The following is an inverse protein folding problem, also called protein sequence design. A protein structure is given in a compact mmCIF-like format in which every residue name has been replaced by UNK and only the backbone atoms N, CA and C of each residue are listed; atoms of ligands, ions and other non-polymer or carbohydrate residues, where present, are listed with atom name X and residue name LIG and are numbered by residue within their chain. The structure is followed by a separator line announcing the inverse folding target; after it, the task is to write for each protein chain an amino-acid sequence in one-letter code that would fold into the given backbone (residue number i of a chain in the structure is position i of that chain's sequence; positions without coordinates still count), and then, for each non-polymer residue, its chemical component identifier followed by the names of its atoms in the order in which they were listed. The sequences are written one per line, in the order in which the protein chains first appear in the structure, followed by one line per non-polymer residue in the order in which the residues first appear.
data_IF_427885138311
#
_entry.id   IF_427885138311
#
_cell.length_a   1.000
_cell.length_b   1.000
_cell.length_c   1.000
_cell.angle_alpha   90.00
_cell.angle_beta   90.00
_cell.angle_gamma   90.00
#
_symmetry.space_group_name_H-M   'P 1'
#
loop_
_entity.id
_entity.type
_entity.pdbx_description
1 polymer ?
#
# COMPACT_ATOMS: atom_id res chain seq x y z
N UNK A 1 29.23 11.43 22.04
CA UNK A 1 28.58 12.72 22.67
C UNK A 1 26.94 11.49 21.75
N UNK A 2 25.98 12.20 23.07
CA UNK A 2 24.64 11.79 22.87
C UNK A 2 24.56 12.84 21.37
N UNK A 3 24.04 12.41 20.45
CA UNK A 3 23.11 12.72 19.28
C UNK A 3 21.97 13.92 20.29
N UNK A 4 22.59 15.14 20.58
CA UNK A 4 21.12 15.91 21.26
C UNK A 4 19.92 16.00 20.66
N UNK A 5 19.31 15.42 21.92
CA UNK A 5 17.37 15.14 21.89
C UNK A 5 17.12 16.57 22.05
N UNK A 6 16.92 16.96 20.89
CA UNK A 6 15.86 18.45 20.95
C UNK A 6 15.04 17.87 21.47
N UNK A 7 13.88 18.12 22.18
CA UNK A 7 12.97 18.08 22.37
C UNK A 7 11.74 18.37 21.07
N UNK A 8 11.52 17.21 20.63
CA UNK A 8 10.42 17.43 19.57
C UNK A 8 9.31 18.08 19.91
N UNK A 9 9.15 19.30 19.54
CA UNK A 9 8.11 20.47 19.51
C UNK A 9 7.57 20.31 18.76
N UNK A 10 6.03 19.78 19.34
CA UNK A 10 4.66 18.80 18.16
C UNK A 10 4.84 19.84 17.01
N UNK A 11 5.04 18.88 16.03
CA UNK A 11 4.95 18.99 14.78
C UNK A 11 3.66 18.18 14.74
N UNK A 12 2.81 18.54 15.26
CA UNK A 12 1.00 17.89 15.00
C UNK A 12 1.32 18.06 12.95
N UNK A 13 2.05 17.19 12.73
CA UNK A 13 1.32 17.12 11.51
C UNK A 13 -0.08 17.10 11.19
N UNK A 14 -0.31 18.22 10.68
CA UNK A 14 -1.61 18.11 10.00
C UNK A 14 -1.48 17.30 8.99
N UNK A 15 -1.84 15.66 9.24
CA UNK A 15 -2.77 15.23 7.98
C UNK A 15 -3.44 15.64 7.25
N UNK A 16 -2.84 16.97 5.85
CA UNK A 16 -3.34 17.59 5.10
C UNK A 16 -3.92 16.46 4.37
N UNK A 17 -5.12 16.37 4.20
CA UNK A 17 -5.72 15.97 3.35
C UNK A 17 -5.15 15.31 2.15
N UNK A 18 -4.00 14.51 1.78
CA UNK A 18 -4.43 13.65 0.36
C UNK A 18 -5.64 12.73 0.50
N UNK A 19 -6.30 13.33 -0.37
CA UNK A 19 -7.36 12.09 -1.27
C UNK A 19 -6.85 12.07 -2.21
N UNK A 20 -5.81 10.72 -1.81
CA UNK A 20 -5.13 10.44 -3.11
C UNK A 20 -4.64 9.17 -2.80
N UNK A 21 -5.37 7.81 -1.90
CA UNK A 21 -5.08 6.83 -2.16
C UNK A 21 -5.57 6.27 -3.26
N UNK A 22 -4.22 5.89 -4.13
CA UNK A 22 -3.96 5.17 -5.34
C UNK A 22 -5.05 4.07 -4.94
N UNK A 23 -6.08 3.61 -5.69
CA UNK A 23 -6.52 2.29 -5.93
C UNK A 23 -6.13 1.52 -6.30
N UNK A 24 -5.45 1.18 -4.95
CA UNK A 24 -4.64 -0.25 -4.55
C UNK A 24 -6.14 -1.01 -3.95
N UNK A 25 -7.01 -1.60 -5.36
CA UNK A 25 -8.09 -2.46 -4.61
C UNK A 25 -8.02 -3.55 -3.79
N UNK A 26 -7.84 -2.94 -2.72
CA UNK A 26 -8.42 -4.21 -1.64
C UNK A 26 -10.01 -4.58 -1.52
N UNK A 27 -9.91 -5.30 -1.82
CA UNK A 27 -11.77 -6.03 -2.11
C UNK A 27 -11.61 -6.61 -1.14
N UNK A 28 -12.60 -5.89 0.14
CA UNK A 28 -13.11 -6.90 1.30
C UNK A 28 -14.08 -7.92 0.43
N UNK A 29 -13.37 -9.30 0.36
CA UNK A 29 -13.91 -10.27 0.03
C UNK A 29 -16.06 -9.93 0.46
N UNK A 30 -16.81 -9.99 -0.49
CA UNK A 30 -17.60 -10.34 0.04
C UNK A 30 -17.58 -11.49 0.39
N UNK A 31 -18.11 -11.64 1.49
CA UNK A 31 -17.95 -13.24 2.70
C UNK A 31 -18.60 -14.10 1.79
N UNK A 32 -17.72 -15.68 1.24
CA UNK A 32 -18.22 -16.84 0.91
C UNK A 32 -17.89 -16.83 -0.57
N UNK A 33 -17.38 -15.48 -1.70
CA UNK A 33 -16.96 -15.73 -2.99
C UNK A 33 -15.58 -15.72 -3.15
N UNK A 34 -15.08 -16.87 -3.92
CA UNK A 34 -13.52 -17.29 -4.21
C UNK A 34 -13.86 -17.98 -6.08
N UNK A 35 -12.99 -17.22 -6.77
CA UNK A 35 -12.55 -18.00 -8.13
C UNK A 35 -12.19 -19.57 -7.62
N UNK A 36 -12.63 -20.35 -8.86
CA UNK A 36 -12.21 -21.68 -8.93
C UNK A 36 -11.11 -21.92 -10.26
N UNK A 37 -10.47 -22.69 -9.99
CA UNK A 37 -9.25 -23.46 -11.41
C UNK A 37 -10.29 -23.32 -12.31
N UNK A 38 -9.44 -23.18 -13.48
CA UNK A 38 -10.55 -23.28 -14.50
C UNK A 38 -10.74 -25.07 -14.52
N UNK A 39 -12.03 -25.41 -14.54
CA UNK A 39 -12.19 -26.51 -14.59
C UNK A 39 -12.29 -27.16 -16.20
N UNK A 40 -12.34 -26.17 -17.39
CA UNK A 40 -11.51 -26.29 -19.12
C UNK A 40 -10.29 -27.45 -19.23
N UNK A 41 -10.93 -28.41 -19.85
CA UNK A 41 -9.03 -28.73 -19.78
C UNK A 41 -8.71 -28.15 -20.63
N UNK A 42 -7.32 -27.23 -20.80
CA UNK A 42 -6.57 -26.47 -21.80
C UNK A 42 -7.40 -26.71 -23.11
N UNK A 43 -8.05 -25.88 -23.48
CA UNK A 43 -8.35 -25.59 -25.25
C UNK A 43 -6.88 -25.23 -25.68
N UNK A 44 -6.66 -26.19 -26.29
CA UNK A 44 -5.33 -25.57 -27.14
C UNK A 44 -5.82 -24.18 -28.43
N UNK A 45 -5.32 -23.46 -28.17
CA UNK A 45 -6.00 -22.44 -28.98
C UNK A 45 -5.24 -23.24 -30.45
N UNK A 46 -6.72 -23.72 -31.27
CA UNK A 46 -6.35 -23.86 -32.64
C UNK A 46 -7.37 -23.51 -33.66
N UNK A 47 -7.26 -22.30 -33.90
CA UNK A 47 -7.76 -22.14 -35.74
C UNK A 47 -6.83 -21.60 -36.14
N UNK A 48 -6.39 -22.34 -37.49
CA UNK A 48 -5.40 -21.73 -38.40
C UNK A 48 -4.04 -21.54 -38.05
N UNK A 49 -3.28 -22.62 -38.28
CA UNK A 49 -2.05 -22.64 -38.56
C UNK A 49 -1.45 -23.57 -39.74
N UNK A 50 -1.14 -23.21 -40.69
CA UNK A 50 -0.62 -24.13 -41.96
C UNK A 50 0.37 -24.79 -41.05
N UNK A 51 0.32 -26.54 -41.12
CA UNK A 51 1.00 -27.80 -40.90
C UNK A 51 2.20 -27.17 -41.66
N UNK A 52 3.17 -27.52 -41.30
CA UNK A 52 4.44 -27.74 -41.56
C UNK A 52 5.24 -28.94 -42.09
N UNK A 53 5.21 -29.11 -43.20
CA UNK A 53 6.02 -29.76 -44.38
C UNK A 53 7.21 -30.19 -43.16
N UNK A 54 7.63 -31.48 -43.42
CA UNK A 54 8.77 -32.19 -42.98
C UNK A 54 9.21 -32.09 -41.47
N UNK A 55 8.52 -33.16 -40.81
CA UNK A 55 9.52 -33.78 -39.88
C UNK A 55 10.06 -32.66 -38.57
N UNK A 56 8.97 -31.87 -38.51
CA UNK A 56 9.54 -30.44 -37.37
C UNK A 56 8.59 -30.19 -36.58
N UNK A 57 8.88 -31.33 -34.79
CA UNK A 57 7.93 -31.14 -33.44
C UNK A 57 7.93 -30.04 -33.51
N UNK A 58 6.76 -29.19 -32.70
CA UNK A 58 7.05 -27.81 -32.30
C UNK A 58 7.75 -28.20 -30.96
N UNK A 59 8.34 -27.55 -30.63
CA UNK A 59 9.50 -27.70 -28.93
C UNK A 59 8.10 -27.33 -28.20
N UNK A 60 8.11 -28.03 -27.20
CA UNK A 60 6.96 -27.89 -25.96
C UNK A 60 7.65 -26.72 -25.06
N UNK A 61 8.99 -26.27 -25.39
CA UNK A 61 9.20 -25.03 -24.62
C UNK A 61 10.38 -25.74 -22.91
N UNK A 62 11.58 -26.06 -23.55
CA UNK A 62 11.84 -26.40 -22.17
C UNK A 62 11.71 -25.22 -21.13
N UNK A 63 10.95 -25.61 -19.76
CA UNK A 63 10.76 -24.36 -18.91
C UNK A 63 12.54 -24.05 -18.01
N UNK A 64 12.12 -22.42 -17.78
CA UNK A 64 13.75 -22.23 -17.26
C UNK A 64 13.91 -22.76 -16.49
N UNK A 65 13.21 -23.81 -15.68
CA UNK A 65 13.69 -24.73 -14.62
C UNK A 65 14.23 -26.27 -15.03
N UNK A 66 13.49 -26.57 -16.41
CA UNK A 66 14.16 -27.52 -16.36
C UNK A 66 15.39 -27.59 -17.04
N UNK A 67 16.00 -26.55 -17.75
CA UNK A 67 17.34 -26.08 -17.84
C UNK A 67 18.15 -25.88 -16.16
N UNK A 68 17.60 -26.19 -15.25
CA UNK A 68 18.53 -26.30 -14.08
C UNK A 68 18.49 -27.12 -12.99
N UNK A 69 17.96 -28.79 -13.60
CA UNK A 69 17.72 -29.62 -12.92
C UNK A 69 17.45 -30.34 -12.01
N UNK A 70 16.27 -29.01 -11.47
CA UNK A 70 15.87 -29.56 -10.77
C UNK A 70 13.96 -29.73 -10.80
N UNK A 71 13.38 -31.31 -10.68
CA UNK A 71 12.12 -31.02 -10.89
C UNK A 71 11.74 -30.60 -9.79
N UNK A 72 10.88 -29.36 -9.46
CA UNK A 72 9.97 -29.05 -8.48
C UNK A 72 9.02 -30.66 -8.04
N UNK A 73 9.22 -30.43 -6.49
CA UNK A 73 8.40 -31.20 -5.55
C UNK A 73 6.77 -30.72 -6.30
N UNK A 74 5.75 -32.21 -6.71
CA UNK A 74 4.36 -31.42 -6.83
C UNK A 74 4.05 -30.48 -6.15
N UNK A 75 3.12 -29.60 -6.59
CA UNK A 75 2.45 -28.77 -5.85
C UNK A 75 1.56 -29.35 -4.58
N UNK A 76 1.39 -28.94 -3.22
CA UNK A 76 0.16 -29.38 -2.31
C UNK A 76 -0.91 -29.41 -3.15
N UNK A 77 -1.20 -30.49 -2.98
CA UNK A 77 -3.04 -30.81 -3.74
C UNK A 77 -4.12 -29.31 -2.97
N UNK A 78 -4.36 -28.61 -3.84
CA UNK A 78 -5.36 -27.42 -3.78
C UNK A 78 -6.40 -28.31 -2.81
N UNK A 79 -6.84 -27.20 -1.82
CA UNK A 79 -7.74 -27.79 -0.75
C UNK A 79 -9.18 -27.28 -1.48
N UNK A 80 -9.95 -28.44 -1.37
CA UNK A 80 -10.65 -28.66 -2.40
C UNK A 80 -12.07 -27.78 -1.57
N UNK A 81 -12.61 -26.80 -2.70
CA UNK A 81 -13.63 -25.22 -2.60
C UNK A 81 -14.67 -25.69 -2.57
N UNK A 82 -16.14 -26.04 -1.32
CA UNK A 82 -17.28 -26.10 -1.27
C UNK A 82 -18.14 -25.03 -1.16
N UNK A 83 -17.33 -23.42 -1.81
CA UNK A 83 -18.61 -22.48 -1.20
C UNK A 83 -18.86 -22.85 -2.63
N UNK A 84 -19.86 -21.49 -2.62
CA UNK A 84 -20.58 -21.18 -3.68
C UNK A 84 -19.68 -19.87 -5.23
N UNK A 85 -20.00 -20.69 -6.09
CA UNK A 85 -18.93 -19.80 -7.06
C UNK A 85 -19.57 -18.74 -7.58
N UNK A 86 -19.07 -17.43 -8.05
CA UNK A 86 -19.42 -16.68 -8.55
C UNK A 86 -18.81 -16.45 -10.07
N UNK A 87 -19.92 -17.05 -10.88
CA UNK A 87 -19.45 -16.98 -12.43
C UNK A 87 -18.70 -15.56 -12.60
N UNK A 88 -19.65 -14.57 -12.43
CA UNK A 88 -19.80 -13.32 -12.80
C UNK A 88 -18.30 -12.23 -12.12
N UNK A 89 -17.95 -12.49 -11.20
CA UNK A 89 -16.82 -12.41 -10.42
C UNK A 89 -16.00 -12.72 -10.85
N UNK A 90 -15.79 -14.35 -10.90
CA UNK A 90 -15.01 -15.26 -11.81
C UNK A 90 -14.28 -14.48 -12.75
N UNK A 91 -15.31 -14.19 -14.31
CA UNK A 91 -15.23 -13.79 -14.76
C UNK A 91 -14.09 -12.85 -15.09
N UNK A 92 -14.95 -11.75 -14.21
CA UNK A 92 -14.34 -10.44 -13.55
C UNK A 92 -12.81 -10.62 -13.56
N UNK A 93 -12.37 -11.23 -12.66
CA UNK A 93 -10.48 -11.68 -11.87
C UNK A 93 -9.96 -12.03 -13.16
N UNK A 94 -10.42 -13.00 -14.57
CA UNK A 94 -9.88 -13.37 -14.74
C UNK A 94 -9.66 -12.40 -16.54
N UNK A 95 -10.10 -10.78 -16.34
CA UNK A 95 -10.09 -9.60 -17.38
C UNK A 95 -11.05 -10.13 -18.05
N UNK A 96 -12.22 -11.23 -18.33
CA UNK A 96 -13.17 -11.27 -18.93
C UNK A 96 -14.71 -10.57 -18.57
N UNK A 97 -14.53 -9.30 -19.36
CA UNK A 97 -14.94 -8.30 -18.33
C UNK A 97 -16.38 -8.07 -18.93
N UNK A 98 -16.58 -8.25 -20.66
CA UNK A 98 -17.95 -8.94 -21.13
C UNK A 98 -19.12 -10.01 -20.68
N UNK A 99 -17.98 -10.49 -20.35
CA UNK A 99 -18.89 -12.23 -19.96
C UNK A 99 -19.34 -11.91 -18.44
N UNK A 100 -18.61 -11.10 -18.05
CA UNK A 100 -18.85 -10.78 -16.12
C UNK A 100 -19.88 -9.97 -16.41
N UNK A 101 -20.33 -8.84 -17.20
CA UNK A 101 -21.08 -8.38 -16.72
C UNK A 101 -22.69 -8.82 -17.36
N UNK A 102 -22.66 -9.85 -18.63
CA UNK A 102 -23.44 -10.70 -19.02
C UNK A 102 -23.86 -11.59 -18.28
N UNK A 103 -23.29 -12.17 -17.16
CA UNK A 103 -23.94 -12.94 -15.97
C UNK A 103 -24.00 -11.82 -14.95
N UNK A 104 -23.59 -10.88 -14.88
CA UNK A 104 -23.84 -9.88 -13.69
C UNK A 104 -25.31 -9.59 -13.58
N UNK A 105 -25.41 -8.68 -15.29
CA UNK A 105 -26.92 -8.46 -15.60
C UNK A 105 -27.99 -8.70 -15.32
N UNK A 106 -28.36 -9.96 -15.00
CA UNK A 106 -29.72 -10.41 -14.97
C UNK A 106 -29.87 -10.59 -13.22
N UNK A 107 -28.63 -10.70 -12.37
CA UNK A 107 -28.91 -10.87 -10.91
C UNK A 107 -29.08 -9.26 -10.48
N UNK A 108 -28.21 -8.29 -11.34
CA UNK A 108 -28.27 -7.13 -10.67
C UNK A 108 -29.66 -6.59 -11.38
N UNK A 109 -30.59 -7.04 -12.05
CA UNK A 109 -31.85 -6.77 -12.10
C UNK A 109 -32.71 -6.91 -11.56
N UNK A 110 -32.62 -8.00 -10.86
CA UNK A 110 -33.22 -8.53 -9.50
C UNK A 110 -32.76 -7.87 -8.15
N UNK A 111 -32.22 -6.94 -8.27
CA UNK A 111 -31.52 -6.66 -7.03
C UNK A 111 -30.37 -7.42 -6.02
N UNK A 112 -29.47 -7.91 -6.87
CA UNK A 112 -28.21 -8.62 -6.20
C UNK A 112 -27.32 -7.31 -5.96
N UNK A 113 -26.82 -7.13 -4.49
CA UNK A 113 -25.83 -6.16 -4.24
C UNK A 113 -24.76 -5.85 -5.04
N UNK A 114 -23.92 -7.50 -5.22
CA UNK A 114 -22.83 -7.94 -5.18
C UNK A 114 -22.79 -7.80 -7.51
N UNK A 115 -23.87 -8.53 -7.85
CA UNK A 115 -24.04 -8.04 -9.11
C UNK A 115 -23.46 -6.76 -9.75
N UNK A 116 -24.63 -6.22 -8.57
CA UNK A 116 -25.07 -4.16 -8.93
C UNK A 116 -23.50 -3.63 -9.37
N UNK A 117 -22.65 -3.65 -7.76
CA UNK A 117 -21.10 -3.15 -8.24
C UNK A 117 -20.35 -3.93 -8.75
N UNK A 118 -20.61 -4.73 -9.41
CA UNK A 118 -19.54 -5.59 -10.28
C UNK A 118 -19.61 -4.65 -11.75
N UNK A 119 -21.46 -4.62 -12.16
CA UNK A 119 -21.47 -3.75 -13.62
C UNK A 119 -21.43 -2.08 -13.20
N UNK A 120 -21.22 -1.48 -11.83
CA UNK A 120 -20.57 -0.56 -11.47
C UNK A 120 -19.21 -0.20 -11.87
N UNK A 121 -18.43 -1.53 -11.16
CA UNK A 121 -16.67 -1.34 -11.39
C UNK A 121 -16.55 -1.18 -12.93
N UNK A 122 -17.11 -2.01 -13.41
CA UNK A 122 -17.05 -2.77 -15.35
C UNK A 122 -17.14 -1.39 -16.36
N UNK A 123 -18.24 -0.34 -15.20
CA UNK A 123 -18.66 1.06 -16.38
C UNK A 123 -17.53 2.35 -15.95
N UNK A 124 -17.17 2.03 -14.50
CA UNK A 124 -16.73 3.20 -13.79
C UNK A 124 -14.87 3.04 -14.79
N UNK A 125 -14.27 2.53 -14.43
CA UNK A 125 -13.67 1.60 -15.38
C UNK A 125 -13.37 1.98 -16.75
N UNK A 126 -14.43 1.49 -17.04
CA UNK A 126 -14.56 1.12 -18.95
C UNK A 126 -14.02 -0.55 -19.03
N UNK A 127 -13.80 -1.37 -18.49
CA UNK A 127 -13.45 -2.42 -18.66
C UNK A 127 -14.35 -3.25 -19.69
N UNK A 128 -13.50 -3.61 -21.29
CA UNK A 128 -14.44 -3.87 -22.11
C UNK A 128 -15.28 -3.26 -22.82
N UNK A 129 -16.15 -2.68 -21.86
CA UNK A 129 -17.16 -1.51 -22.67
C UNK A 129 -16.47 0.19 -22.42
N UNK A 130 -17.46 1.08 -22.96
CA UNK A 130 -17.60 2.23 -23.17
C UNK A 130 -17.17 2.77 -21.79
N UNK A 131 -16.34 3.35 -21.19
CA UNK A 131 -16.63 4.06 -19.54
C UNK A 131 -17.57 5.41 -19.65
N UNK A 132 -18.67 4.79 -18.23
CA UNK A 132 -20.22 5.56 -18.32
C UNK A 132 -20.19 5.14 -16.74
N UNK A 133 -19.66 6.79 -16.16
CA UNK A 133 -19.29 7.11 -14.75
C UNK A 133 -21.06 7.21 -14.35
N UNK A 134 -21.95 7.99 -15.35
CA UNK A 134 -23.31 8.67 -14.51
C UNK A 134 -24.11 7.23 -14.39
N UNK A 135 -24.16 6.11 -15.17
CA UNK A 135 -24.85 4.86 -14.68
C UNK A 135 -23.95 3.41 -13.95
N UNK A 136 -22.59 4.23 -13.68
CA UNK A 136 -21.51 3.28 -12.44
C UNK A 136 -22.24 3.84 -11.27
N UNK A 137 -22.34 5.41 -11.28
CA UNK A 137 -23.14 6.08 -9.87
C UNK A 137 -24.55 5.30 -9.97
N UNK A 138 -25.12 5.06 -10.45
CA UNK A 138 -26.34 4.65 -10.39
C UNK A 138 -26.53 3.24 -10.02
N UNK A 139 -25.47 2.10 -10.42
CA UNK A 139 -25.55 1.41 -10.04
C UNK A 139 -24.91 1.02 -8.44
N UNK A 140 -23.30 1.70 -8.70
CA UNK A 140 -23.03 1.98 -7.01
C UNK A 140 -24.42 2.15 -5.63
N UNK A 141 -25.20 3.31 -6.50
CA UNK A 141 -26.00 3.63 -5.47
C UNK A 141 -27.22 2.41 -4.98
N UNK A 142 -27.76 1.51 -5.67
CA UNK A 142 -28.81 0.68 -5.90
C UNK A 142 -27.53 -0.82 -4.96
N UNK A 143 -26.49 -0.71 -5.28
CA UNK A 143 -26.04 -1.61 -4.32
C UNK A 143 -25.63 -1.20 -2.67
N UNK A 144 -25.58 0.25 -2.67
CA UNK A 144 -25.09 0.61 -1.36
C UNK A 144 -26.31 0.42 -0.57
N UNK A 145 -27.36 0.93 -1.31
CA UNK A 145 -28.97 0.43 -0.27
C UNK A 145 -29.26 -0.76 -0.32
N UNK A 146 -28.61 -1.54 -1.05
CA UNK A 146 -28.82 -3.40 -1.36
C UNK A 146 -28.22 -3.26 0.21
N UNK A 147 -27.07 -2.76 0.83
CA UNK A 147 -26.08 -2.95 1.47
C UNK A 147 -24.43 -3.64 1.47
N UNK A 148 -24.30 -3.16 0.05
CA UNK A 148 -23.09 -3.86 -0.35
C UNK A 148 -21.71 -2.96 0.12
N UNK A 149 -21.21 -3.15 0.83
CA UNK A 149 -19.89 -2.45 1.71
C UNK A 149 -18.95 -1.42 0.92
N UNK A 150 -18.81 -2.33 -0.04
CA UNK A 150 -17.64 -1.80 -1.26
C UNK A 150 -18.60 -0.51 -1.94
N UNK A 151 -19.68 -0.94 -2.71
CA UNK A 151 -20.56 0.19 -3.01
C UNK A 151 -20.97 1.40 -2.36
N UNK A 152 -21.00 1.00 -1.17
CA UNK A 152 -21.44 1.74 -0.07
C UNK A 152 -20.11 3.28 0.03
N UNK A 153 -19.29 2.34 -0.21
CA UNK A 153 -17.36 3.40 0.04
C UNK A 153 -17.67 3.98 -1.05
N UNK A 154 -18.00 3.21 -2.34
CA UNK A 154 -17.52 4.08 -3.67
C UNK A 154 -19.04 5.22 -4.10
N UNK A 155 -19.74 4.92 -3.62
CA UNK A 155 -21.11 5.79 -3.13
C UNK A 155 -20.99 7.09 -2.74
N UNK A 156 -20.69 6.91 -1.51
CA UNK A 156 -19.90 7.54 -0.70
C UNK A 156 -19.28 8.67 -1.04
N UNK A 157 -18.16 8.15 -1.85
CA UNK A 157 -17.09 9.29 -2.49
C UNK A 157 -17.67 10.05 -3.26
N UNK A 158 -18.40 9.48 -4.32
CA UNK A 158 -19.43 10.59 -5.25
C UNK A 158 -20.37 11.23 -4.58
N UNK A 159 -20.98 11.06 -3.74
CA UNK A 159 -22.05 11.78 -2.79
C UNK A 159 -20.77 13.23 -2.21
N UNK A 160 -19.85 12.84 -1.80
CA UNK A 160 -18.64 13.68 -1.36
C UNK A 160 -18.40 15.06 -2.46
N UNK A 161 -17.91 14.12 -3.89
CA UNK A 161 -17.47 15.04 -4.68
C UNK A 161 -18.64 15.43 -5.50
N UNK A 162 -19.93 15.08 -5.66
CA UNK A 162 -20.83 15.60 -6.72
C UNK A 162 -20.45 16.22 -8.14
N UNK A 163 -20.21 14.93 -7.98
CA UNK A 163 -19.66 14.40 -9.55
C UNK A 163 -20.27 13.38 -10.12
N UNK A 164 -21.42 13.24 -11.42
CA UNK A 164 -22.59 12.42 -11.98
C UNK A 164 -23.89 11.98 -10.22
N UNK A 165 -23.30 12.61 -9.13
CA UNK A 165 -24.84 12.46 -8.30
C UNK A 165 -24.53 14.31 -7.71
N UNK A 166 -25.62 14.30 -7.34
CA UNK A 166 -25.30 15.29 -6.43
C UNK A 166 -25.02 15.43 -5.07
N UNK A 167 -23.75 16.59 -4.48
CA UNK A 167 -22.98 16.54 -3.88
C UNK A 167 -24.42 16.56 -1.86
N UNK A 168 -24.11 15.39 -1.39
CA UNK A 168 -24.67 14.93 0.02
C UNK A 168 -23.86 15.09 0.70
N UNK A 169 -23.04 15.61 1.88
CA UNK A 169 -22.09 15.25 2.71
C UNK A 169 -22.82 14.40 4.08
N UNK A 170 -23.88 14.46 4.30
CA UNK A 170 -24.43 13.97 5.34
C UNK A 170 -24.73 12.34 5.04
N UNK A 171 -25.15 12.03 3.79
CA UNK A 171 -25.54 10.79 3.49
C UNK A 171 -24.17 9.97 2.95
N UNK A 172 -23.25 11.24 2.20
CA UNK A 172 -21.97 10.19 2.29
C UNK A 172 -21.43 9.98 3.53
N UNK A 173 -21.12 10.67 4.70
CA UNK A 173 -20.69 10.40 5.74
C UNK A 173 -21.56 8.97 6.37
N UNK A 174 -22.71 8.60 6.18
CA UNK A 174 -23.68 7.73 6.65
C UNK A 174 -23.00 6.64 5.93
N UNK A 175 -23.04 6.77 4.80
CA UNK A 175 -22.34 5.79 3.77
C UNK A 175 -21.23 4.98 4.05
N UNK A 176 -20.02 5.76 4.42
CA UNK A 176 -18.78 5.44 4.45
C UNK A 176 -18.64 5.08 6.14
N UNK A 177 -19.47 5.26 6.71
CA UNK A 177 -19.49 4.71 8.33
C UNK A 177 -20.13 3.74 8.21
N UNK A 178 -21.18 3.03 7.50
CA UNK A 178 -21.74 1.86 7.13
C UNK A 178 -21.08 1.06 6.31
N UNK A 179 -19.94 1.52 5.87
CA UNK A 179 -19.17 0.87 4.67
C UNK A 179 -18.14 0.08 5.68
N UNK A 180 -17.43 1.19 6.24
CA UNK A 180 -16.44 0.88 7.15
C UNK A 180 -16.83 -0.73 8.48
N UNK A 181 -18.49 0.15 9.26
CA UNK A 181 -19.16 -1.21 9.77
C UNK A 181 -19.59 -2.15 8.90
N UNK A 182 -19.43 -2.68 7.97
CA UNK A 182 -19.37 -3.49 7.04
C UNK A 182 -18.07 -4.52 6.33
N UNK A 183 -17.29 -3.55 6.96
CA UNK A 183 -15.86 -4.47 6.85
C UNK A 183 -14.94 -3.71 5.53
N UNK A 184 -15.55 -2.74 4.67
CA UNK A 184 -14.54 -2.33 3.92
C UNK A 184 -13.31 -1.36 4.21
N UNK A 185 -11.96 -2.18 4.15
CA UNK A 185 -11.13 -1.83 4.74
C UNK A 185 -10.36 -0.75 4.03
N UNK A 186 -10.69 -0.04 3.13
CA UNK A 186 -10.63 1.36 2.58
C UNK A 186 -11.60 2.39 3.29
N UNK A 187 -12.95 1.93 3.98
CA UNK A 187 -14.01 3.09 4.15
C UNK A 187 -13.53 2.99 6.03
N UNK A 188 -13.17 1.61 6.40
CA UNK A 188 -12.84 1.57 7.94
C UNK A 188 -11.65 2.69 7.89
N UNK A 189 -10.75 2.94 7.18
CA UNK A 189 -9.56 3.80 6.99
C UNK A 189 -10.44 5.47 6.58
N UNK A 190 -10.75 5.36 5.98
CA UNK A 190 -11.50 7.03 5.58
C UNK A 190 -12.17 7.11 6.61
N UNK A 191 -13.18 6.73 7.24
CA UNK A 191 -14.14 7.04 8.40
C UNK A 191 -13.37 7.35 9.33
N UNK A 192 -12.14 7.06 9.99
CA UNK A 192 -11.03 6.69 10.89
C UNK A 192 -10.79 8.20 10.68
N UNK A 193 -10.06 8.52 9.52
CA UNK A 193 -9.66 9.88 8.83
C UNK A 193 -10.35 11.00 9.14
N UNK A 194 -12.46 10.77 8.77
CA UNK A 194 -13.14 11.92 9.04
C UNK A 194 -13.11 11.82 10.20
N UNK A 195 -13.11 10.82 11.56
CA UNK A 195 -13.55 10.67 12.99
C UNK A 195 -12.62 11.76 13.72
N UNK A 196 -11.00 11.54 13.00
CA UNK A 196 -10.10 12.27 13.69
C UNK A 196 -10.06 14.15 13.16
N UNK A 197 -10.44 14.00 11.61
CA UNK A 197 -10.83 15.63 11.36
C UNK A 197 -12.01 16.66 12.13
N UNK A 198 -12.93 15.55 12.20
CA UNK A 198 -14.37 16.31 12.83
C UNK A 198 -13.86 16.63 14.25
N UNK A 199 -12.73 15.49 15.38
CA UNK A 199 -12.27 15.68 16.37
C UNK A 199 -11.01 15.82 16.59
N UNK A 200 -10.67 16.81 16.53
CA UNK A 200 -9.07 17.47 16.41
C UNK A 200 -8.37 16.88 17.80
N UNK A 201 -7.05 16.14 17.80
CA UNK A 201 -6.83 15.57 18.97
C UNK A 201 -6.57 14.35 19.15
N UNK A 202 -6.20 13.88 20.54
CA UNK A 202 -6.30 12.50 21.33
C UNK A 202 -7.29 12.54 20.94
N UNK A 203 -8.45 13.35 21.46
CA UNK A 203 -9.85 12.37 21.35
C UNK A 203 -10.34 11.79 20.52
N UNK A 204 -9.82 12.32 19.06
CA UNK A 204 -10.06 12.05 17.86
C UNK A 204 -9.78 10.75 17.23
N UNK A 205 -8.28 10.58 17.77
CA UNK A 205 -7.51 9.73 17.37
C UNK A 205 -7.85 8.58 18.20
N UNK A 206 -8.37 8.68 19.47
CA UNK A 206 -9.09 7.54 20.33
C UNK A 206 -10.54 6.80 19.38
N UNK A 207 -10.88 7.35 19.10
CA UNK A 207 -12.54 7.42 18.64
C UNK A 207 -11.79 6.65 17.17
N UNK A 208 -11.04 7.03 16.37
CA UNK A 208 -10.49 6.42 14.87
C UNK A 208 -9.87 4.74 15.23
N UNK A 209 -8.94 5.32 16.47
CA UNK A 209 -8.42 3.71 16.32
C UNK A 209 -9.40 2.74 16.27
N UNK A 210 -9.91 2.51 16.61
CA UNK A 210 -10.73 0.80 16.30
C UNK A 210 -10.60 0.79 14.63
N UNK A 211 -11.41 1.57 14.18
CA UNK A 211 -11.11 1.47 12.40
C UNK A 211 -10.39 1.17 11.69
N UNK A 212 -8.98 2.14 12.32
CA UNK A 212 -7.52 2.31 11.91
C UNK A 212 -6.88 0.68 12.19
N UNK A 213 -7.19 -0.02 13.19
CA UNK A 213 -6.78 -1.27 13.83
C UNK A 213 -7.52 -2.36 12.65
N UNK A 214 -8.73 -2.19 12.33
CA UNK A 214 -9.52 -3.34 11.24
C UNK A 214 -9.17 -2.90 10.17
N UNK A 215 -8.72 -1.47 9.83
CA UNK A 215 -7.55 -1.49 8.29
C UNK A 215 -6.79 -1.99 7.73
N UNK A 216 -6.22 -2.03 8.88
CA UNK A 216 -4.71 -2.03 9.41
C UNK A 216 -4.20 -3.32 9.09
N UNK A 217 -5.51 -4.31 10.25
CA UNK A 217 -5.58 -5.64 9.78
C UNK A 217 -5.99 -6.82 8.77
N UNK A 218 -6.38 -6.18 7.52
CA UNK A 218 -6.64 -5.99 6.34
C UNK A 218 -5.72 -5.76 5.60
N UNK A 219 -4.60 -5.05 6.25
CA UNK A 219 -3.38 -4.41 5.25
C UNK A 219 -2.79 -3.26 4.57
N UNK A 220 -4.50 -2.38 5.47
CA UNK A 220 -3.53 -0.96 4.08
C UNK A 220 -2.69 -0.46 5.37
N UNK A 221 -1.74 -0.25 4.09
CA UNK A 221 -0.38 0.74 4.64
C UNK A 221 -0.68 1.96 5.63
N UNK A 222 -1.57 2.47 5.16
CA UNK A 222 -1.66 4.07 5.83
C UNK A 222 -2.50 3.84 6.77
N UNK A 223 -3.05 2.69 7.10
CA UNK A 223 -3.66 2.19 8.89
C UNK A 223 -2.77 1.92 9.62
N UNK A 224 -2.05 0.96 9.04
CA UNK A 224 -0.99 0.06 9.53
C UNK A 224 0.54 1.53 10.49
N UNK A 225 0.42 2.28 9.79
CA UNK A 225 1.55 3.36 10.31
C UNK A 225 0.45 4.26 10.80
N UNK A 226 -0.74 4.37 11.08
CA UNK A 226 -1.52 5.49 11.79
C UNK A 226 -1.80 4.79 12.95
N UNK A 227 -1.90 3.52 12.85
CA UNK A 227 -1.65 2.70 14.32
C UNK A 227 -0.60 2.88 15.19
N UNK A 228 0.37 2.61 14.25
CA UNK A 228 1.95 2.58 15.21
C UNK A 228 2.09 3.43 15.55
N UNK A 229 2.22 5.01 14.83
CA UNK A 229 1.89 6.89 15.68
C UNK A 229 0.71 6.66 16.71
N UNK A 230 -0.76 5.99 16.96
CA UNK A 230 -1.34 6.25 17.98
C UNK A 230 -0.47 5.44 19.17
N UNK A 231 -0.35 4.02 18.95
CA UNK A 231 0.37 3.47 19.95
C UNK A 231 1.43 3.94 20.98
N UNK A 232 2.61 4.64 20.01
CA UNK A 232 3.42 5.69 20.43
C UNK A 232 2.89 6.89 21.20
N UNK A 233 2.07 7.13 20.22
CA UNK A 233 2.08 9.28 20.84
C UNK A 233 0.95 9.38 21.51
N UNK A 234 -0.31 8.37 21.57
CA UNK A 234 -1.54 9.37 22.40
C UNK A 234 -1.43 8.54 23.89
N UNK A 235 -1.52 9.29 24.74
CA UNK A 235 -1.98 8.94 26.14
C UNK A 235 -3.11 7.71 26.22
N UNK A 236 -2.83 7.06 27.65
CA UNK A 236 -3.69 6.22 28.08
C UNK A 236 -3.40 4.76 27.36
N UNK A 237 -3.25 4.85 25.90
CA UNK A 237 -3.35 3.70 25.35
C UNK A 237 -2.44 1.96 25.96
N UNK A 238 -3.33 1.57 26.55
CA UNK A 238 -2.53 -0.36 26.71
C UNK A 238 -1.49 -0.35 26.59
N UNK A 239 -0.46 -0.42 28.00
CA UNK A 239 0.96 -1.06 27.53
C UNK A 239 1.19 -1.96 26.57
N UNK A 240 0.20 -3.19 26.50
CA UNK A 240 0.09 -4.72 25.40
C UNK A 240 0.19 -4.24 23.94
N UNK A 241 -0.39 -2.71 24.02
CA UNK A 241 -0.34 -2.34 22.75
C UNK A 241 0.99 -1.18 21.93
N UNK A 242 0.80 -0.80 23.17
CA UNK A 242 2.02 0.10 23.11
C UNK A 242 3.54 -0.87 22.76
N UNK A 243 3.42 -1.65 22.86
CA UNK A 243 4.61 -2.78 22.61
C UNK A 243 3.93 -3.44 21.28
N UNK A 244 2.85 -3.21 20.55
CA UNK A 244 2.64 -3.36 19.19
C UNK A 244 3.34 -2.67 18.05
N UNK A 245 3.45 -1.54 18.63
CA UNK A 245 3.68 0.10 17.82
C UNK A 245 4.84 -0.43 17.17
N UNK A 246 6.09 -0.59 17.39
CA UNK A 246 7.05 -1.42 16.24
C UNK A 246 6.55 -1.91 15.60
N UNK A 247 5.95 -3.23 15.44
CA UNK A 247 4.94 -3.92 14.60
C UNK A 247 4.78 -3.48 13.53
N UNK A 248 3.81 -2.66 14.00
CA UNK A 248 2.91 -2.35 13.03
C UNK A 248 3.70 -1.24 12.32
N UNK A 249 4.77 -0.16 12.87
CA UNK A 249 5.75 0.79 11.70
C UNK A 249 5.97 -0.50 11.03
N UNK A 250 6.71 -1.69 10.98
CA UNK A 250 7.49 -2.63 10.21
C UNK A 250 6.46 -3.29 9.24
N UNK A 251 5.45 -3.62 9.58
CA UNK A 251 4.45 -4.20 8.63
C UNK A 251 3.78 -2.58 7.13
N UNK A 252 3.74 -1.59 8.08
CA UNK A 252 3.60 -0.45 7.02
C UNK A 252 5.17 0.07 5.87
N UNK A 253 6.05 -0.48 6.60
CA UNK A 253 7.35 -0.26 5.83
C UNK A 253 7.51 -1.23 5.07
N UNK A 254 7.12 -2.18 5.13
CA UNK A 254 7.21 -3.57 4.60
C UNK A 254 6.29 -3.62 2.83
N UNK A 255 5.49 -3.22 3.55
CA UNK A 255 4.19 -3.06 2.05
C UNK A 255 4.50 -1.87 1.56
N UNK A 256 5.55 -0.60 1.31
CA UNK A 256 6.24 0.40 0.71
C UNK A 256 5.88 1.19 0.91
N UNK A 257 5.13 1.44 2.00
CA UNK A 257 5.01 2.73 2.54
C UNK A 257 6.07 4.21 3.20
N UNK A 258 6.35 4.35 2.06
CA UNK A 258 8.03 5.51 2.57
C UNK A 258 8.35 5.95 3.77
N UNK A 259 7.14 6.83 4.24
CA UNK A 259 7.37 7.12 5.47
C UNK A 259 7.41 6.35 6.37
N UNK A 260 6.82 5.04 6.46
CA UNK A 260 7.29 4.07 7.45
C UNK A 260 8.26 3.24 7.24
N UNK A 261 9.46 3.55 5.92
CA UNK A 261 10.64 3.32 5.96
C UNK A 261 11.59 3.83 6.50
N UNK A 262 11.38 5.02 6.02
CA UNK A 262 12.42 6.11 7.00
C UNK A 262 11.92 5.87 8.38
N UNK A 263 10.68 6.39 9.05
CA UNK A 263 10.22 6.35 10.39
C UNK A 263 10.42 4.97 11.46
N UNK A 264 10.78 3.41 10.47
CA UNK A 264 11.26 2.54 10.94
C UNK A 264 12.87 2.57 11.15
N UNK A 265 13.90 2.74 10.60
CA UNK A 265 14.46 3.52 10.46
C UNK A 265 15.41 4.66 12.03
N UNK A 266 14.59 5.26 11.70
CA UNK A 266 15.15 6.39 12.77
C UNK A 266 14.32 5.37 14.12
N UNK A 267 13.22 4.82 14.45
CA UNK A 267 12.75 4.17 14.86
C UNK A 267 14.04 3.09 16.08
N UNK A 268 13.93 2.46 14.81
CA UNK A 268 15.45 1.51 15.72
C UNK A 268 16.90 2.09 15.92
N UNK A 269 16.90 2.96 15.62
CA UNK A 269 18.37 3.77 15.95
C UNK A 269 18.10 4.76 17.13
N UNK A 270 17.21 5.20 17.60
CA UNK A 270 16.88 5.80 18.68
C UNK A 270 16.09 5.40 19.95
N UNK A 271 15.71 3.54 19.57
CA UNK A 271 14.66 2.70 20.39
C UNK A 271 13.53 3.04 20.84
N UNK A 272 12.63 3.37 20.03
CA UNK A 272 11.02 3.84 20.05
C UNK A 272 10.56 2.59 20.01
N UNK A 273 9.69 2.11 20.41
CA UNK A 273 8.51 1.08 20.87
C UNK A 273 9.82 -0.06 20.74
N UNK A 274 10.82 -0.50 21.88
CA UNK A 274 11.91 -1.30 21.78
C UNK A 274 13.29 -0.68 22.15
N UNK A 275 14.15 -2.01 22.43
CA UNK A 275 15.62 -1.81 22.29
C UNK A 275 16.26 -1.20 21.32
N UNK A 276 17.29 -0.42 20.64
CA UNK A 276 18.01 0.25 20.11
C UNK A 276 18.88 -1.14 18.98
N UNK A 277 18.28 -0.93 17.89
CA UNK A 277 19.07 -1.53 16.88
C UNK A 277 19.63 -1.04 15.84
N UNK A 278 20.88 -0.47 15.56
CA UNK A 278 21.70 0.26 14.96
C UNK A 278 21.65 -0.50 13.25
N UNK A 279 21.79 -1.81 13.54
CA UNK A 279 21.99 -2.49 12.21
C UNK A 279 20.89 -2.16 11.01
N UNK A 280 19.67 -3.46 12.28
CA UNK A 280 18.55 -3.63 11.21
C UNK A 280 18.30 -1.55 10.74
N UNK A 281 17.88 -0.24 11.65
CA UNK A 281 18.03 1.17 11.67
C UNK A 281 18.58 1.28 10.41
N UNK A 282 20.00 1.10 10.21
CA UNK A 282 20.86 1.38 8.81
C UNK A 282 20.11 0.72 7.50
N UNK A 283 19.86 -0.25 7.49
CA UNK A 283 19.13 -1.32 6.56
C UNK A 283 17.85 -0.27 5.95
N UNK A 284 17.48 -0.06 6.86
CA UNK A 284 15.89 0.42 6.47
C UNK A 284 16.19 2.03 6.60
N UNK A 285 17.18 2.87 6.89
CA UNK A 285 17.49 4.16 6.53
C UNK A 285 18.22 3.93 4.71
N UNK A 286 19.09 2.74 4.66
CA UNK A 286 20.11 2.73 3.33
C UNK A 286 18.61 2.56 2.25
N UNK A 287 17.68 1.73 2.55
CA UNK A 287 16.65 1.05 1.65
C UNK A 287 15.99 2.51 1.31
N UNK A 288 15.37 3.09 2.54
CA UNK A 288 14.02 4.60 1.98
C UNK A 288 15.16 5.56 1.13
N UNK A 289 16.65 6.09 1.60
CA UNK A 289 17.89 6.89 0.92
C UNK A 289 17.70 6.71 -0.57
N UNK A 290 17.85 4.94 -0.59
CA UNK A 290 17.96 4.60 -2.13
C UNK A 290 16.69 4.80 -3.00
N UNK A 291 15.81 4.57 -2.30
CA UNK A 291 14.14 4.98 -3.23
C UNK A 291 14.33 6.47 -3.46
N UNK A 292 15.10 7.41 -2.59
CA UNK A 292 15.29 8.66 -2.95
C UNK A 292 14.67 9.75 -1.76
N UNK A 293 14.56 8.98 -0.26
CA UNK A 293 14.16 9.94 0.42
C UNK A 293 14.76 10.52 1.03
N UNK A 294 15.02 12.03 0.76
CA UNK A 294 16.34 13.09 1.23
C UNK A 294 16.53 13.24 3.04
N UNK A 295 15.53 12.93 3.65
CA UNK A 295 15.78 12.87 5.22
C UNK A 295 16.38 11.75 5.69
N UNK A 296 16.23 10.28 4.82
CA UNK A 296 17.15 9.22 5.16
C UNK A 296 18.00 9.39 4.60
N UNK A 297 18.71 9.93 3.36
CA UNK A 297 20.23 10.26 2.87
C UNK A 297 20.85 11.10 3.75
N UNK A 298 19.89 11.95 4.51
CA UNK A 298 21.17 12.79 5.54
C UNK A 298 20.71 11.88 6.88
N UNK A 299 20.31 11.33 6.90
CA UNK A 299 20.17 10.59 8.15
C UNK A 299 21.45 9.68 7.95
N UNK A 300 21.71 9.01 6.73
CA UNK A 300 22.15 7.91 6.89
C UNK A 300 23.77 8.61 6.61
N UNK A 301 24.02 9.49 6.10
CA UNK A 301 25.51 9.76 6.28
C UNK A 301 25.68 9.99 7.61
N UNK A 302 24.91 10.88 8.35
CA UNK A 302 25.52 10.96 9.81
C UNK A 302 25.33 9.44 10.60
N UNK A 303 25.28 8.16 10.43
CA UNK A 303 25.25 6.99 10.17
C UNK A 303 26.21 6.25 10.43
N UNK A 304 26.78 6.27 9.02
CA UNK A 304 28.33 6.16 8.67
C UNK A 304 29.33 7.13 9.70
N UNK A 305 28.87 8.29 9.70
CA UNK A 305 30.25 9.22 10.66
C UNK A 305 30.37 8.85 11.50
N UNK A 306 29.12 8.17 12.51
CA UNK A 306 29.49 7.86 13.99
C UNK A 306 29.59 6.52 13.81
N UNK A 307 29.65 5.66 13.09
CA UNK A 307 29.42 4.52 12.80
C UNK A 307 28.49 3.11 13.50
N UNK A 308 27.09 3.55 13.17
CA UNK A 308 26.27 3.24 13.77
C UNK A 308 25.90 2.19 12.25
N UNK A 309 25.57 1.01 13.29
CA UNK A 309 24.93 0.04 12.73
C UNK A 309 26.03 -0.36 11.44
N UNK A 310 26.86 0.54 10.84
CA UNK A 310 28.15 -0.44 9.78
C UNK A 310 29.05 0.05 10.64
N UNK A 311 30.33 0.18 9.41
CA UNK A 311 31.59 0.56 10.05
C UNK A 311 31.90 1.73 9.38
N UNK A 312 32.78 2.93 10.03
CA UNK A 312 32.91 4.28 9.31
C UNK A 312 33.33 4.23 8.12
N UNK A 313 32.42 4.99 7.00
CA UNK A 313 33.00 5.16 5.71
C UNK A 313 32.75 6.83 5.36
N UNK A 314 34.03 7.48 5.39
CA UNK A 314 33.51 9.14 4.92
C UNK A 314 33.11 9.17 4.07
N UNK A 315 33.55 8.76 2.63
CA UNK A 315 33.46 8.98 1.36
C UNK A 315 31.72 8.41 1.33
N UNK A 316 30.94 7.56 1.58
CA UNK A 316 29.34 7.29 1.64
C UNK A 316 28.86 7.99 2.33
N UNK A 317 29.41 8.74 3.69
CA UNK A 317 28.87 9.54 4.35
C UNK A 317 28.64 11.00 3.20
N UNK A 318 29.81 11.61 2.89
CA UNK A 318 29.93 12.74 1.93
C UNK A 318 29.47 12.45 0.71
N UNK A 319 28.83 11.37 -0.19
CA UNK A 319 28.09 10.99 -0.72
C UNK A 319 26.59 11.03 -0.71
N UNK A 320 26.19 10.28 0.47
CA UNK A 320 24.64 10.80 1.16
C UNK A 320 24.76 12.22 1.65
N UNK A 321 25.44 13.03 1.97
CA UNK A 321 25.01 14.38 2.19
C UNK A 321 25.11 15.20 1.21
N UNK A 322 26.13 15.32 0.14
CA UNK A 322 26.22 15.72 -1.13
C UNK A 322 24.73 15.51 -1.90
N UNK A 323 24.01 14.33 -2.02
CA UNK A 323 23.10 13.70 -2.44
C UNK A 323 21.83 14.69 -1.74
N UNK A 324 21.68 14.78 -0.03
CA UNK A 324 20.75 15.28 0.26
C UNK A 324 21.02 17.00 0.45
N UNK A 325 21.90 17.70 0.36
CA UNK A 325 22.23 18.48 0.59
C UNK A 325 21.80 19.44 -1.15
N UNK A 326 22.09 18.81 -2.41
CA UNK A 326 21.62 18.97 -3.98
C UNK A 326 20.14 19.01 -3.84
N UNK A 327 19.16 17.91 -3.03
CA UNK A 327 17.78 17.97 -3.00
C UNK A 327 17.32 19.04 -2.08
N UNK A 328 17.94 20.29 -1.67
CA UNK A 328 17.50 21.86 -0.61
C UNK A 328 17.81 20.65 0.64
N UNK A 329 18.36 19.78 1.16
CA UNK A 329 18.20 19.89 2.68
C UNK A 329 19.66 20.44 3.06
N UNK A 330 19.90 21.36 4.14
CA UNK A 330 20.47 22.01 4.30
C UNK A 330 21.29 21.20 6.27
N UNK A 331 22.42 21.19 6.31
CA UNK A 331 22.41 20.25 7.47
C UNK A 331 23.95 20.88 7.83
N UNK A 332 24.19 22.05 8.33
CA UNK A 332 25.31 22.78 8.87
C UNK A 332 26.57 21.69 9.62
N UNK A 333 26.25 20.63 10.16
CA UNK A 333 27.09 19.51 10.69
C UNK A 333 27.65 18.75 9.78
N UNK A 334 26.63 18.15 8.77
CA UNK A 334 27.53 17.54 7.67
C UNK A 334 28.64 18.54 6.73
N UNK A 335 27.82 19.91 6.37
CA UNK A 335 28.92 20.40 5.75
C UNK A 335 30.28 20.49 6.51
N UNK A 336 30.51 21.03 7.82
CA UNK A 336 31.58 20.85 8.27
C UNK A 336 32.24 19.57 8.68
N UNK A 337 31.68 18.98 8.43
CA UNK A 337 32.17 16.86 8.27
C UNK A 337 32.89 17.21 6.97
N UNK A 338 31.88 17.60 5.88
CA UNK A 338 32.29 17.69 4.07
C UNK A 338 33.90 18.34 4.47
N UNK A 339 33.56 19.57 4.93
CA UNK A 339 34.62 20.41 4.93
C UNK A 339 36.20 19.69 5.59
N UNK A 340 35.92 19.14 6.04
CA UNK A 340 37.09 18.50 7.09
C UNK A 340 37.48 17.55 6.87
N UNK A 341 36.97 16.75 5.24
CA UNK A 341 37.38 15.35 4.84
C UNK A 341 38.58 15.84 3.88
N UNK A 342 39.53 14.83 3.45
CA UNK A 342 40.36 14.79 2.39
C UNK A 342 40.01 14.78 1.15
N UNK A 343 40.80 16.01 0.17
CA UNK A 343 39.86 16.72 -0.79
C UNK A 343 40.02 15.50 -2.16
N UNK A 344 40.55 14.37 -1.63
CA UNK A 344 40.47 12.79 -2.61
C UNK A 344 39.10 12.26 -2.65
N UNK A 345 38.81 12.29 -0.81
CA UNK A 345 37.63 11.68 -0.52
C UNK A 345 36.55 12.23 -1.19
N UNK A 346 36.56 13.75 -0.89
CA UNK A 346 35.47 14.27 -1.21
C UNK A 346 35.46 14.30 -2.95
N UNK A 347 36.06 14.43 -3.89
CA UNK A 347 36.22 14.11 -5.12
C UNK A 347 35.31 12.69 -5.14
N UNK A 348 35.92 11.69 -4.86
CA UNK A 348 35.69 10.43 -4.75
C UNK A 348 33.78 10.16 -4.78
N UNK A 349 33.35 11.12 -3.30
CA UNK A 349 31.94 11.41 -2.68
C UNK A 349 30.93 12.15 -3.88
N UNK A 350 31.68 13.15 -4.22
CA UNK A 350 30.71 13.70 -5.93
C UNK A 350 30.41 13.16 -6.79
N UNK A 351 31.92 12.69 -7.51
CA UNK A 351 31.83 10.91 -8.32
C UNK A 351 31.17 10.30 -8.34
N UNK A 352 30.86 9.54 -6.63
CA UNK A 352 29.63 8.37 -6.54
C UNK A 352 28.43 9.11 -6.30
N UNK A 353 27.99 10.39 -5.81
CA UNK A 353 26.85 11.17 -6.02
C UNK A 353 26.11 11.21 -7.26
N UNK A 354 27.00 11.76 -8.42
CA UNK A 354 26.89 11.90 -9.96
C UNK A 354 26.37 10.48 -10.41
N UNK A 355 26.99 9.19 -10.15
CA UNK A 355 26.58 8.24 -10.57
C UNK A 355 25.49 7.66 -9.84
N UNK A 356 24.75 7.82 -8.71
CA UNK A 356 23.98 7.34 -8.12
C UNK A 356 22.84 7.81 -8.60
N UNK A 357 21.88 6.49 -8.99
CA UNK A 357 20.69 6.48 -9.46
C UNK A 357 19.83 5.63 -8.52
N UNK A 358 18.64 6.00 -7.93
CA UNK A 358 17.46 5.30 -6.81
C UNK A 358 17.39 3.99 -7.79
N UNK A 359 16.24 3.15 -6.82
CA UNK A 359 16.10 1.50 -7.07
C UNK A 359 14.30 1.68 -7.51
N UNK A 360 13.94 1.73 -8.22
CA UNK A 360 12.63 1.80 -8.19
C UNK A 360 11.96 1.09 -7.91
#
# INVERSE_FOLDING_TARGET
MPIPARPLRYTLLCMTALLAVSPEFAWAQANDAITAPSTTPSQTFRANRPQPKDGTVPSDGVGVFDRMGAKLPDLPPEKEYKGTIDEAFGAYQRGYYLTAMDKALPRAQLGDPAAQTLIAEILSQGLGVKRDMKNAAFWYGKAAEGGDPAAMFKYALLLMEGNNVTRDKAKADEYMRKAADGGNSSAEFNWAQTLVADNPGDKGLKLALPYYEKAAEQGVADAQYAVAQIYQQVPDIPEDKKRLAREWMARAARAGFDTAQLDMGIWLVNGVGGPKDYVRGFEWLKLAANRGNVVAQNKLAHLYINALGTAPDPIEAAKWYVLSRRAGLSDPSLEDFYLGIEDDQQKAAIDAANKFRRIN
#
